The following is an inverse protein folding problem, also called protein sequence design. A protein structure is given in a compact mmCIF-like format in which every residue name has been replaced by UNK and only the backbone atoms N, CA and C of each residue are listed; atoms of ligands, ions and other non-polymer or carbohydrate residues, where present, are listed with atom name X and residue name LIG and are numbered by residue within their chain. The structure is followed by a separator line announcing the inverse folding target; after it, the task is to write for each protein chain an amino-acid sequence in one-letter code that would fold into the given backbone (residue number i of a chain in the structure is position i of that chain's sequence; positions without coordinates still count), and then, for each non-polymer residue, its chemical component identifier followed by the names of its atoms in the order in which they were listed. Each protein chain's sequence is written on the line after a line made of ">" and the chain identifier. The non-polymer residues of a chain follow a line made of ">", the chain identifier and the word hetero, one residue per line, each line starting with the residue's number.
data_IF_111083216593
#
_entry.id   IF_111083216593
#
_cell.length_a   1.000
_cell.length_b   1.000
_cell.length_c   1.000
_cell.angle_alpha   90.00
_cell.angle_beta   90.00
_cell.angle_gamma   90.00
#
_symmetry.space_group_name_H-M   'P 1'
#
loop_
_entity.id
_entity.type
_entity.pdbx_description
1 polymer ?
#
# COMPACT_ATOMS: atom_id res chain seq x y z
N UNK A 1 24.59 1.26 7.49
CA UNK A 1 23.59 2.29 8.34
C UNK A 1 22.87 2.32 7.30
N UNK A 2 21.75 1.04 7.25
CA UNK A 2 20.70 1.15 5.97
C UNK A 2 19.42 1.17 6.80
N UNK A 3 18.81 2.45 6.62
CA UNK A 3 17.52 2.66 7.28
C UNK A 3 16.61 2.52 6.17
N UNK A 4 16.36 2.15 5.10
CA UNK A 4 15.19 1.85 3.60
C UNK A 4 14.91 0.56 4.92
N UNK A 5 13.79 0.71 6.01
CA UNK A 5 13.09 -0.64 6.59
C UNK A 5 12.22 -1.32 5.24
N UNK A 6 12.94 -2.53 4.65
CA UNK A 6 12.83 -3.40 3.83
C UNK A 6 11.73 -4.55 4.66
N UNK A 7 10.38 -4.00 4.40
CA UNK A 7 9.24 -5.56 4.72
C UNK A 7 7.95 -5.08 3.38
N UNK A 8 9.17 -6.45 3.08
CA UNK A 8 7.44 -6.94 2.11
C UNK A 8 7.11 -7.64 2.76
N UNK A 9 7.30 -8.30 4.39
CA UNK A 9 7.13 -8.77 5.21
C UNK A 9 6.09 -8.18 6.33
N UNK A 10 5.18 -8.51 7.55
CA UNK A 10 5.21 -8.66 8.45
C UNK A 10 5.97 -7.56 9.60
N UNK A 11 5.57 -5.78 8.77
CA UNK A 11 6.73 -4.87 9.80
C UNK A 11 6.34 -4.73 11.24
N UNK A 12 7.25 -4.47 12.20
CA UNK A 12 6.86 -4.26 13.24
C UNK A 12 5.83 -2.98 13.27
N UNK A 13 4.74 -3.34 13.14
CA UNK A 13 3.70 -2.25 13.08
C UNK A 13 3.78 -0.85 14.01
N UNK A 14 4.18 -1.26 15.27
CA UNK A 14 4.04 -0.65 17.10
C UNK A 14 5.39 0.36 16.28
N UNK A 15 6.11 0.29 16.07
CA UNK A 15 7.02 0.99 15.47
C UNK A 15 7.67 0.97 14.35
N UNK A 16 6.48 1.83 13.97
CA UNK A 16 7.03 2.34 12.17
C UNK A 16 7.17 3.64 11.97
N UNK A 17 8.45 4.09 11.21
CA UNK A 17 9.24 5.54 10.95
C UNK A 17 8.73 5.60 9.77
N UNK A 18 8.15 6.78 9.44
CA UNK A 18 8.58 7.86 8.78
C UNK A 18 6.68 7.99 7.69
N UNK A 19 6.41 7.85 6.68
CA UNK A 19 5.10 7.41 5.54
C UNK A 19 4.88 5.96 5.87
N UNK A 20 3.74 5.61 5.96
CA UNK A 20 3.23 4.20 5.33
C UNK A 20 2.47 4.25 3.95
N UNK A 21 2.66 2.90 3.12
CA UNK A 21 1.85 2.50 2.32
C UNK A 21 1.80 1.05 2.26
N UNK A 22 0.32 0.81 2.53
CA UNK A 22 -0.27 -0.20 2.93
C UNK A 22 -1.20 -0.25 1.59
N UNK A 23 -0.68 -1.57 0.74
CA UNK A 23 -1.18 -1.80 -0.62
C UNK A 23 -2.22 -3.23 -1.23
N UNK A 24 -3.09 -3.48 -1.64
CA UNK A 24 -3.53 -4.88 -1.62
C UNK A 24 -4.55 -4.83 -2.41
N UNK A 25 -5.07 -5.94 -2.62
CA UNK A 25 -6.87 -5.98 -3.16
C UNK A 25 -8.14 -6.24 -2.58
N UNK A 26 -9.08 -6.44 -2.54
CA UNK A 26 -10.62 -6.66 -1.82
C UNK A 26 -10.31 -7.66 -0.84
N UNK A 27 -9.34 -9.07 -1.55
CA UNK A 27 -9.79 -10.21 -0.72
C UNK A 27 -8.62 -9.53 0.49
N UNK A 28 -7.74 -8.65 0.56
CA UNK A 28 -6.77 -8.58 1.49
C UNK A 28 -7.39 -7.13 2.69
N UNK A 29 -8.45 -6.93 2.30
CA UNK A 29 -9.24 -6.11 3.16
C UNK A 29 -9.36 -6.49 4.58
N UNK A 30 -9.36 -7.50 5.02
CA UNK A 30 -9.63 -8.07 6.27
C UNK A 30 -8.13 -8.11 6.98
N UNK A 31 -7.18 -9.10 6.53
CA UNK A 31 -5.68 -8.47 6.73
C UNK A 31 -5.34 -7.13 6.83
N UNK A 32 -5.49 -6.18 5.76
CA UNK A 32 -5.19 -4.84 6.05
C UNK A 32 -5.69 -3.67 7.53
N UNK A 33 -7.11 -4.39 8.04
CA UNK A 33 -7.22 -3.86 8.73
C UNK A 33 -7.51 -4.63 10.01
N UNK A 34 -6.78 -5.47 10.24
CA UNK A 34 -5.79 -6.11 11.39
C UNK A 34 -4.29 -5.25 11.26
N UNK A 35 -4.14 -4.97 10.51
CA UNK A 35 -2.38 -4.37 10.50
C UNK A 35 -3.00 -2.85 10.67
N UNK A 36 -4.04 -2.46 9.90
CA UNK A 36 -4.47 -1.10 10.14
C UNK A 36 -4.44 -0.72 12.00
N UNK A 37 -5.42 -1.32 12.59
CA UNK A 37 -5.85 -1.31 14.37
C UNK A 37 -4.28 -1.23 14.62
N UNK A 38 -3.23 -1.70 14.43
CA UNK A 38 -1.67 -1.73 15.47
C UNK A 38 -0.92 -0.19 15.18
N UNK A 39 -1.76 0.43 13.85
CA UNK A 39 -0.69 1.59 13.62
C UNK A 39 -0.91 2.58 14.90
N UNK A 40 0.47 3.39 14.66
CA UNK A 40 0.44 4.55 16.17
C UNK A 40 -0.26 5.42 15.92
N UNK A 41 -0.87 6.14 16.62
CA UNK A 41 -2.30 7.04 16.47
C UNK A 41 -1.41 7.90 15.72
N UNK A 42 -0.11 8.90 15.69
CA UNK A 42 0.67 9.35 15.12
C UNK A 42 0.93 8.88 13.48
N UNK A 43 0.43 7.38 12.99
CA UNK A 43 1.36 7.37 12.09
C UNK A 43 0.83 8.20 10.37
N UNK A 44 1.41 8.40 9.75
CA UNK A 44 0.99 8.63 8.58
C UNK A 44 1.20 8.23 7.36
N UNK A 45 0.04 8.43 6.63
CA UNK A 45 -0.19 7.61 5.10
C UNK A 45 -0.92 7.23 4.40
N UNK A 46 -0.68 6.37 3.50
CA UNK A 46 -1.96 5.98 2.76
C UNK A 46 -2.26 3.84 3.00
N UNK A 47 -3.57 3.69 2.39
CA UNK A 47 -3.68 2.31 2.69
C UNK A 47 -4.60 2.51 1.19
N UNK A 48 -4.04 1.46 0.00
CA UNK A 48 -4.85 1.60 -1.21
C UNK A 48 -5.47 0.37 -1.51
N UNK A 49 -6.55 -0.14 -1.93
CA UNK A 49 -7.06 -1.32 -2.21
C UNK A 49 -7.57 -1.28 -3.58
N UNK A 50 -7.88 -2.38 -4.22
CA UNK A 50 -8.50 -2.30 -5.50
C UNK A 50 -9.61 -3.57 -4.94
N UNK A 51 -10.90 -3.31 -6.05
CA UNK A 51 -11.87 -3.80 -6.08
C UNK A 51 -12.00 -3.73 -7.43
N UNK A 52 -12.81 -5.22 -7.77
CA UNK A 52 -13.57 -5.15 -9.00
C UNK A 52 -14.84 -4.46 -8.81
N UNK A 53 -15.65 -3.96 -8.09
CA UNK A 53 -16.70 -3.67 -7.38
C UNK A 53 -17.05 -3.13 -6.42
N UNK A 54 -17.42 -1.65 -6.28
CA UNK A 54 -18.29 -1.27 -4.83
C UNK A 54 -18.82 -2.18 -3.65
N UNK A 55 -19.54 -2.97 -4.29
CA UNK A 55 -19.99 -4.00 -3.18
C UNK A 55 -19.02 -4.73 -2.70
N UNK A 56 -17.82 -4.87 -3.08
CA UNK A 56 -16.09 -5.23 -2.21
C UNK A 56 -15.44 -4.39 -0.98
N UNK A 57 -16.51 -3.33 -0.88
CA UNK A 57 -15.42 -2.22 0.00
C UNK A 57 -16.27 -2.72 1.33
N UNK A 58 -15.33 -2.37 2.16
CA UNK A 58 -15.08 -2.63 3.76
C UNK A 58 -14.71 -1.50 4.21
N UNK A 59 -15.27 -0.92 5.72
CA UNK A 59 -15.15 -0.32 6.48
C UNK A 59 -13.73 -0.27 7.12
N UNK A 60 -12.64 0.40 7.00
CA UNK A 60 -11.24 0.20 7.50
C UNK A 60 -11.21 1.33 8.79
N UNK A 61 -11.32 0.78 9.91
CA UNK A 61 -10.84 2.15 10.94
C UNK A 61 -9.16 2.57 10.81
N UNK A 62 -8.93 3.58 10.66
CA UNK A 62 -7.52 4.12 10.78
C UNK A 62 -7.05 5.34 11.70
N UNK A 63 -5.79 5.53 12.08
CA UNK A 63 -5.27 6.85 12.21
C UNK A 63 -5.28 8.02 11.63
N UNK A 64 -5.62 9.25 12.15
CA UNK A 64 -6.01 10.58 11.24
C UNK A 64 -5.19 10.83 10.79
N UNK A 65 -4.13 10.55 10.57
CA UNK A 65 -3.15 10.60 9.62
C UNK A 65 -2.70 9.59 8.73
N UNK A 66 -4.10 8.66 8.46
CA UNK A 66 -3.79 7.54 7.24
C UNK A 66 -4.91 7.83 6.70
N UNK A 67 -5.17 7.41 5.25
CA UNK A 67 -6.01 7.30 4.42
C UNK A 67 -6.62 6.19 3.91
N UNK A 68 -7.55 5.94 3.83
CA UNK A 68 -7.70 4.73 2.65
C UNK A 68 -8.61 4.98 1.72
N UNK A 69 -8.14 4.48 0.32
CA UNK A 69 -8.71 4.34 -0.99
C UNK A 69 -8.75 3.73 -2.12
N UNK A 70 -10.45 3.66 -2.24
CA UNK A 70 -10.69 2.41 -3.19
C UNK A 70 -10.66 2.26 -4.25
N UNK A 71 -9.82 1.63 -4.88
CA UNK A 71 -9.62 1.88 -6.24
C UNK A 71 -10.48 1.16 -6.93
N UNK A 72 -11.67 1.40 -7.68
CA UNK A 72 -12.39 0.10 -8.63
C UNK A 72 -12.39 0.15 -10.14
N UNK A 73 -12.13 -1.27 -10.28
CA UNK A 73 -11.57 -1.44 -11.73
C UNK A 73 -12.60 -0.78 -12.81
N UNK A 74 -13.83 -0.96 -12.40
CA UNK A 74 -14.58 -0.59 -13.58
C UNK A 74 -15.49 -1.70 -14.12
N UNK A 75 -16.61 -1.13 -14.58
CA UNK A 75 -17.51 -2.41 -15.37
C UNK A 75 -17.25 -2.36 -17.12
N UNK A 76 -17.66 -3.88 -17.90
CA UNK A 76 -17.66 -4.07 -18.72
C UNK A 76 -16.36 -3.99 -19.71
N UNK A 77 -16.67 -3.95 -21.05
CA UNK A 77 -15.21 -3.59 -21.98
C UNK A 77 -14.13 -2.32 -21.50
N UNK A 78 -14.55 -1.56 -20.29
CA UNK A 78 -13.63 -0.52 -20.32
C UNK A 78 -12.96 -0.64 -18.93
N UNK A 79 -13.31 -1.99 -18.11
CA UNK A 79 -12.79 -2.66 -17.15
C UNK A 79 -11.33 -2.51 -17.06
N UNK A 80 -10.08 -1.86 -16.54
CA UNK A 80 -9.14 -2.13 -16.48
C UNK A 80 -8.58 -3.31 -15.91
N UNK A 81 -7.96 -3.77 -15.87
CA UNK A 81 -7.03 -5.27 -15.52
C UNK A 81 -6.61 -5.37 -14.53
N UNK A 82 -6.44 -6.96 -13.69
CA UNK A 82 -6.54 -7.09 -12.07
C UNK A 82 -5.02 -6.29 -12.09
N UNK A 83 -5.08 -5.46 -10.51
CA UNK A 83 -3.46 -4.93 -10.57
C UNK A 83 -3.71 -3.32 -11.27
N UNK A 84 -3.48 -3.36 -12.55
CA UNK A 84 -3.27 -1.74 -13.40
C UNK A 84 -3.62 -0.69 -12.70
N UNK A 85 -4.73 -0.44 -12.00
CA UNK A 85 -4.94 0.57 -10.97
C UNK A 85 -4.01 0.82 -9.79
N UNK A 86 -4.31 -0.53 -9.02
CA UNK A 86 -3.03 -0.89 -8.02
C UNK A 86 -1.38 -0.29 -8.33
N UNK A 87 -1.00 -0.39 -9.42
CA UNK A 87 0.35 -0.41 -10.03
C UNK A 87 0.73 1.23 -10.26
N UNK A 88 -0.31 1.42 -10.79
CA UNK A 88 -0.70 3.22 -11.27
C UNK A 88 -0.78 4.17 -9.66
N UNK A 89 -1.53 3.82 -9.07
CA UNK A 89 -1.06 4.29 -7.47
C UNK A 89 -0.16 4.27 -6.59
N UNK A 90 0.57 2.63 -6.64
CA UNK A 90 1.73 2.30 -5.96
C UNK A 90 2.51 3.23 -6.58
N UNK A 91 2.67 3.33 -8.25
CA UNK A 91 3.92 3.76 -8.71
C UNK A 91 4.41 5.18 -8.39
N UNK A 92 2.79 5.99 -8.47
CA UNK A 92 2.83 7.33 -8.19
C UNK A 92 3.36 7.66 -6.57
N UNK A 93 2.80 6.72 -5.53
CA UNK A 93 3.21 6.87 -4.15
C UNK A 93 4.88 7.21 -4.15
N UNK A 94 5.49 5.55 -4.60
CA UNK A 94 6.73 5.39 -4.90
C UNK A 94 7.79 6.46 -5.69
N UNK A 95 6.90 7.36 -6.65
CA UNK A 95 7.83 8.08 -7.28
C UNK A 95 8.16 9.98 -6.03
N UNK A 96 6.68 9.97 -5.24
CA UNK A 96 6.45 10.78 -4.67
C UNK A 96 7.64 10.92 -2.95
N UNK A 97 7.90 9.63 -2.60
CA UNK A 97 8.25 9.38 -1.33
C UNK A 97 10.20 9.23 -1.61
N UNK A 98 10.18 8.47 -2.71
CA UNK A 98 11.79 8.05 -3.58
C UNK A 98 12.54 9.28 -3.92
N UNK A 99 11.63 9.91 -4.23
CA UNK A 99 12.83 11.10 -4.98
C UNK A 99 13.16 12.29 -4.02
N UNK A 100 12.80 12.55 -3.32
CA UNK A 100 13.15 13.01 -2.02
C UNK A 100 14.26 13.36 -1.53
N UNK A 101 14.80 14.41 -1.44
CA UNK A 101 15.88 14.71 -0.45
C UNK A 101 16.20 16.04 0.51
N UNK A 102 16.42 15.13 1.78
CA UNK A 102 17.14 14.21 2.29
C UNK A 102 16.25 12.79 1.65
N UNK A 103 16.71 11.67 2.01
CA UNK A 103 15.53 10.57 1.68
C UNK A 103 14.51 10.37 2.88
N UNK A 104 13.62 10.80 2.73
CA UNK A 104 11.93 10.17 3.75
C UNK A 104 12.15 8.56 3.81
N UNK A 105 11.97 8.50 5.00
CA UNK A 105 12.04 7.52 5.76
C UNK A 105 10.32 6.81 5.50
N UNK A 106 10.62 5.59 4.96
CA UNK A 106 9.19 4.96 4.51
C UNK A 106 8.99 3.51 4.99
N UNK A 107 7.58 3.03 5.27
CA UNK A 107 7.37 1.64 5.14
C UNK A 107 6.30 1.23 4.90
N UNK A 108 6.27 0.26 3.75
CA UNK A 108 5.52 0.00 2.44
C UNK A 108 5.34 -1.44 2.63
N UNK A 109 3.92 -2.05 2.86
CA UNK A 109 3.55 -3.53 2.96
C UNK A 109 2.60 -3.77 1.57
N UNK A 110 2.73 -4.66 1.38
CA UNK A 110 2.18 -5.52 0.43
C UNK A 110 0.91 -6.67 0.58
N UNK A 111 -0.35 -6.61 0.09
CA UNK A 111 -1.26 -7.85 0.90
C UNK A 111 -0.69 -9.04 -0.09
N UNK A 112 -0.84 -10.51 0.62
CA UNK A 112 -1.17 -11.42 0.02
C UNK A 112 -1.50 -11.80 -1.19
N UNK A 113 -2.94 -10.89 -1.66
CA UNK A 113 -3.50 -11.12 -2.96
C UNK A 113 -2.93 -10.18 -3.80
N UNK A 114 -1.86 -8.94 -3.76
CA UNK A 114 -1.36 -7.99 -4.58
C UNK A 114 -0.79 -8.83 -6.01
N UNK A 115 -1.08 -8.13 -6.81
CA UNK A 115 -0.69 -8.96 -7.97
C UNK A 115 0.65 -8.84 -8.05
N UNK A 116 1.57 -10.10 -9.04
CA UNK A 116 3.13 -10.30 -8.73
C UNK A 116 3.83 -8.81 -9.34
N UNK A 117 2.74 -8.71 -10.61
CA UNK A 117 3.63 -7.12 -11.55
C UNK A 117 3.79 -5.83 -10.35
N UNK A 118 2.78 -5.98 -9.83
CA UNK A 118 2.80 -4.74 -8.69
C UNK A 118 3.92 -4.62 -7.86
N UNK A 119 4.26 -5.89 -7.35
CA UNK A 119 5.44 -6.40 -5.85
C UNK A 119 6.33 -6.09 -6.75
N UNK A 120 6.73 -6.34 -7.55
CA UNK A 120 7.65 -6.46 -8.65
C UNK A 120 8.04 -5.14 -8.51
N UNK A 121 7.17 -4.16 -9.13
CA UNK A 121 7.22 -2.94 -10.03
C UNK A 121 8.14 -2.15 -8.37
N UNK A 122 6.81 -2.20 -7.20
CA UNK A 122 7.33 -1.59 -6.16
C UNK A 122 8.55 -1.90 -5.85
N UNK A 123 9.06 -3.08 -5.65
CA UNK A 123 10.17 -3.56 -4.66
C UNK A 123 11.35 -2.95 -6.17
N UNK A 124 11.26 -2.52 -7.45
CA UNK A 124 12.30 -2.36 -8.06
C UNK A 124 12.16 -1.12 -7.94
N UNK A 125 11.20 -0.31 -7.63
CA UNK A 125 11.39 1.69 -7.42
C UNK A 125 11.76 1.80 -6.11
N UNK A 126 11.51 0.71 -5.28
CA UNK A 126 12.36 1.39 -3.68
C UNK A 126 13.99 0.58 -3.49
N UNK A 127 14.84 0.05 -4.96
CA UNK A 127 15.80 0.08 -4.45
C UNK A 127 16.02 -1.68 -3.86
N UNK A 128 14.81 -2.49 -3.44
CA UNK A 128 14.62 -3.69 -2.82
C UNK A 128 14.88 -4.64 -3.32
N UNK A 129 16.56 -5.39 -3.61
CA UNK A 129 16.39 -6.58 -4.34
C UNK A 129 15.51 -7.95 -4.49
N UNK A 130 15.39 -8.86 -5.28
CA UNK A 130 14.31 -9.71 -5.72
C UNK A 130 15.31 -10.76 -4.64
#
# INVERSE_FOLDING_TARGET
>A
MSSACEHLDDPDWENIDGAVLIAGDAADAAAIARVAARLPWDATGVIILEAAARIQFRHIDVPDGVSVRWLVRGDGLRAHTKGERLASAVHAWCVEWTCTEPPAQWTVWLGPHTPPHVARMARSLLGVAN
#
